data_IF_969119591234
#
_entry.id   IF_969119591234
#
_cell.length_a   1.000
_cell.length_b   1.000
_cell.length_c   1.000
_cell.angle_alpha   90.00
_cell.angle_beta   90.00
_cell.angle_gamma   90.00
#
_symmetry.space_group_name_H-M   'P 1'
#
loop_
_entity.id
_entity.type
_entity.pdbx_description
1 polymer ?
#
# COMPACT_ATOMS: atom_id res chain seq x y z
N UNK A 1 49.14 -8.00 -7.10
CA UNK A 1 48.76 -8.60 -5.66
C UNK A 1 48.20 -7.55 -4.80
N UNK A 2 48.51 -6.10 -4.16
CA UNK A 2 48.06 -5.66 -3.57
C UNK A 2 46.53 -5.25 -3.84
N UNK A 3 46.29 -4.72 -4.90
CA UNK A 3 44.77 -4.65 -5.57
C UNK A 3 43.97 -6.13 -5.64
N UNK A 4 44.31 -6.67 -5.46
CA UNK A 4 43.52 -8.20 -5.36
C UNK A 4 42.60 -8.32 -3.96
N UNK A 5 43.75 -8.27 -2.88
CA UNK A 5 43.43 -8.10 -1.12
C UNK A 5 42.79 -7.01 -1.06
N UNK A 6 42.77 -5.43 -1.78
CA UNK A 6 41.73 -4.61 -1.64
C UNK A 6 40.34 -4.62 -1.70
N UNK A 7 40.28 -5.44 -3.19
CA UNK A 7 39.21 -5.86 -3.34
C UNK A 7 38.36 -6.93 -2.83
N UNK A 8 39.16 -8.02 -2.13
CA UNK A 8 38.77 -9.03 -1.19
C UNK A 8 38.14 -7.87 -0.12
N UNK A 9 39.29 -7.30 0.47
CA UNK A 9 38.62 -6.78 1.79
C UNK A 9 36.83 -5.89 1.54
N UNK A 10 36.85 -4.85 -0.01
CA UNK A 10 35.30 -3.96 -0.01
C UNK A 10 34.59 -5.30 -0.09
N UNK A 11 34.53 -6.34 -0.92
CA UNK A 11 33.84 -7.50 -1.06
C UNK A 11 33.22 -7.97 0.32
N UNK A 12 34.14 -8.16 1.36
CA UNK A 12 33.67 -8.71 2.72
C UNK A 12 33.23 -7.70 3.60
N UNK A 13 33.29 -6.38 3.48
CA UNK A 13 33.03 -5.40 4.07
C UNK A 13 32.02 -4.82 3.31
N UNK A 14 31.40 -4.88 2.37
CA UNK A 14 30.39 -4.93 1.79
C UNK A 14 29.01 -5.72 2.07
N UNK A 15 29.39 -7.31 2.30
CA UNK A 15 28.72 -8.12 2.67
C UNK A 15 28.06 -8.03 4.28
N UNK A 16 29.36 -8.02 4.95
CA UNK A 16 29.02 -7.31 6.08
C UNK A 16 28.36 -6.47 6.09
N UNK A 17 28.33 -5.39 5.76
CA UNK A 17 26.83 -4.27 5.68
C UNK A 17 26.03 -4.52 5.47
N UNK A 18 25.71 -5.41 4.22
CA UNK A 18 24.52 -6.28 3.88
C UNK A 18 23.59 -7.04 5.08
N UNK A 19 24.42 -7.71 5.23
CA UNK A 19 23.90 -9.06 6.73
C UNK A 19 23.75 -7.89 8.08
N UNK A 20 24.42 -7.04 8.18
CA UNK A 20 23.85 -6.09 9.61
C UNK A 20 22.80 -5.48 9.31
N UNK A 21 22.69 -5.07 7.17
CA UNK A 21 21.06 -4.55 7.28
C UNK A 21 20.23 -5.40 7.21
N UNK A 22 20.39 -6.45 6.73
CA UNK A 22 19.28 -7.64 6.59
C UNK A 22 18.99 -7.96 7.97
N UNK A 23 19.76 -8.14 8.75
CA UNK A 23 19.87 -8.49 10.60
C UNK A 23 18.70 -7.51 11.03
N UNK A 24 19.32 -6.14 10.83
CA UNK A 24 18.18 -4.93 11.25
C UNK A 24 16.78 -5.00 10.76
N UNK A 25 16.59 -5.09 9.15
CA UNK A 25 15.29 -5.37 8.82
C UNK A 25 14.53 -6.33 9.42
N UNK A 26 14.72 -7.92 9.54
CA UNK A 26 14.09 -8.90 10.41
C UNK A 26 14.29 -8.44 11.49
N UNK A 27 14.90 -7.86 12.38
CA UNK A 27 14.60 -7.15 13.87
C UNK A 27 13.19 -6.12 13.76
N UNK A 28 13.27 -5.45 13.32
CA UNK A 28 12.20 -4.22 12.94
C UNK A 28 11.16 -5.11 12.38
N UNK A 29 10.99 -5.72 11.74
CA UNK A 29 9.78 -6.57 11.57
C UNK A 29 9.20 -7.58 12.23
N UNK A 30 10.34 -8.12 13.42
CA UNK A 30 10.14 -8.73 14.29
C UNK A 30 9.55 -8.05 15.34
N UNK A 31 10.34 -6.72 15.46
CA UNK A 31 9.41 -5.90 16.51
C UNK A 31 7.63 -5.66 16.49
N UNK A 32 7.21 -5.10 14.79
CA UNK A 32 6.21 -4.95 14.51
C UNK A 32 5.10 -6.19 14.83
N UNK A 33 5.47 -7.28 14.84
CA UNK A 33 4.99 -8.64 14.82
C UNK A 33 4.43 -9.16 16.20
N UNK A 34 5.99 -8.96 17.11
CA UNK A 34 5.40 -9.06 17.98
C UNK A 34 4.89 -7.76 19.25
N UNK A 35 4.44 -6.89 18.95
CA UNK A 35 3.56 -5.89 19.27
C UNK A 35 1.81 -6.37 18.97
N UNK A 36 2.23 -6.88 17.67
CA UNK A 36 0.25 -7.20 17.61
C UNK A 36 0.33 -8.79 18.63
N UNK A 37 1.12 -10.00 17.76
CA UNK A 37 0.93 -10.84 18.73
C UNK A 37 1.41 -11.88 19.63
N UNK A 38 2.52 -11.04 20.49
CA UNK A 38 2.50 -11.45 21.74
C UNK A 38 2.36 -10.76 22.38
N UNK A 39 1.54 -9.09 22.54
CA UNK A 39 1.17 -8.72 23.03
C UNK A 39 -0.37 -9.21 23.79
N UNK A 40 -0.34 -9.59 25.29
CA UNK A 40 -1.16 -9.68 25.84
C UNK A 40 -2.26 -8.32 26.73
N UNK A 41 -1.52 -7.78 26.15
CA UNK A 41 -2.46 -6.52 26.63
C UNK A 41 -3.78 -5.59 25.47
N UNK A 42 -3.69 -6.06 24.55
CA UNK A 42 -4.26 -5.70 23.70
C UNK A 42 -5.68 -6.77 23.49
N UNK A 43 -6.40 -5.96 24.37
CA UNK A 43 -8.08 -6.77 23.68
C UNK A 43 -8.48 -6.86 22.94
N UNK A 44 -8.77 -5.74 21.77
CA UNK A 44 -9.13 -6.04 20.37
C UNK A 44 -7.71 -5.72 19.70
N UNK A 45 -7.30 -7.01 18.72
CA UNK A 45 -5.75 -7.16 18.07
C UNK A 45 -6.38 -6.42 16.82
N UNK A 46 -7.19 -6.79 16.25
CA UNK A 46 -7.67 -5.70 14.60
C UNK A 46 -7.58 -4.04 14.68
N UNK A 47 -7.97 -3.79 15.96
CA UNK A 47 -7.95 -2.22 15.84
C UNK A 47 -6.45 -1.95 16.17
N UNK A 48 -5.77 -2.83 16.80
CA UNK A 48 -4.52 -2.37 16.83
C UNK A 48 -3.80 -2.75 15.20
N UNK A 49 -3.82 -3.28 14.83
CA UNK A 49 -3.61 -3.94 13.19
C UNK A 49 -3.71 -2.84 12.31
N UNK A 50 -5.26 -2.28 12.56
CA UNK A 50 -5.34 -1.35 11.51
C UNK A 50 -4.59 0.02 12.18
N UNK A 51 -4.70 0.31 13.02
CA UNK A 51 -3.76 1.79 13.53
C UNK A 51 -2.66 1.72 13.30
N UNK A 52 -1.65 0.79 13.24
CA UNK A 52 -0.68 0.67 12.92
C UNK A 52 0.13 0.50 11.26
N UNK A 53 -1.16 -0.20 10.68
CA UNK A 53 -1.48 0.39 9.11
C UNK A 53 -1.58 1.55 8.85
N UNK A 54 -2.40 2.17 9.22
CA UNK A 54 -2.63 3.86 9.55
C UNK A 54 -1.60 4.17 9.55
N UNK A 55 -0.55 4.43 10.44
CA UNK A 55 0.51 4.94 11.34
C UNK A 55 1.29 4.96 10.08
N UNK A 56 1.89 3.62 9.65
CA UNK A 56 2.92 3.22 8.56
C UNK A 56 2.62 4.13 7.18
N UNK A 57 1.60 3.95 6.57
CA UNK A 57 0.76 4.67 5.92
C UNK A 57 0.80 6.16 5.79
N UNK A 58 0.95 7.13 7.27
CA UNK A 58 1.19 8.37 7.33
C UNK A 58 2.68 8.26 7.13
N UNK A 59 3.07 7.89 8.03
CA UNK A 59 4.92 7.98 8.26
C UNK A 59 5.38 8.05 6.78
N UNK A 60 4.70 7.16 5.63
CA UNK A 60 5.23 7.05 4.34
C UNK A 60 4.47 8.40 3.67
N UNK A 61 3.56 8.63 3.73
CA UNK A 61 2.40 9.57 2.95
C UNK A 61 3.78 11.31 3.09
N UNK A 62 3.95 11.17 4.87
CA UNK A 62 5.15 12.65 5.18
C UNK A 62 6.26 12.30 4.57
N UNK A 63 6.50 11.46 4.72
CA UNK A 63 8.40 11.23 4.27
C UNK A 63 8.74 10.84 2.71
N UNK A 64 7.57 11.30 2.00
CA UNK A 64 7.24 11.43 0.61
C UNK A 64 7.27 12.76 0.62
N UNK A 65 6.60 13.64 1.06
CA UNK A 65 5.94 14.66 1.43
C UNK A 65 7.27 15.99 1.60
N UNK A 66 8.23 15.41 2.53
CA UNK A 66 9.37 15.93 3.09
C UNK A 66 9.85 16.25 2.04
N UNK A 67 10.22 14.63 1.48
CA UNK A 67 11.12 14.56 0.39
C UNK A 67 10.96 15.10 -1.24
N UNK A 68 9.62 15.62 -1.09
CA UNK A 68 9.45 16.32 -2.37
C UNK A 68 9.89 17.80 -2.63
N UNK A 69 9.72 18.27 -0.92
CA UNK A 69 10.10 19.66 -0.49
C UNK A 69 11.50 20.05 -0.31
N UNK A 70 11.90 19.13 0.05
CA UNK A 70 13.69 18.96 0.22
C UNK A 70 14.58 18.62 -0.79
N UNK A 71 14.22 17.53 -1.53
CA UNK A 71 14.72 16.92 -2.83
C UNK A 71 13.95 16.36 -4.14
N UNK A 72 13.66 17.39 -4.82
CA UNK A 72 12.70 16.75 -5.57
C UNK A 72 13.02 16.33 -7.00
N UNK A 73 14.06 15.66 -6.77
CA UNK A 73 14.78 14.50 -7.66
C UNK A 73 14.70 13.08 -7.13
N UNK A 74 14.44 12.86 -5.93
CA UNK A 74 14.81 11.84 -5.14
C UNK A 74 13.47 10.91 -4.78
N UNK A 75 12.55 11.73 -4.76
CA UNK A 75 11.14 11.03 -4.44
C UNK A 75 10.62 10.01 -4.38
N UNK A 76 10.56 9.04 -3.32
CA UNK A 76 10.21 7.76 -2.77
C UNK A 76 8.11 7.54 -4.16
N UNK A 77 7.94 6.76 -4.14
CA UNK A 77 6.80 6.27 -5.08
C UNK A 77 6.02 5.14 -4.30
N UNK A 78 5.31 6.02 -3.09
CA UNK A 78 4.22 4.77 -2.43
C UNK A 78 3.51 4.09 -3.43
N UNK A 79 3.25 4.82 -4.25
CA UNK A 79 1.92 3.16 -4.95
C UNK A 79 2.37 2.42 -5.63
N UNK A 80 3.84 2.17 -6.02
CA UNK A 80 5.03 1.09 -6.21
C UNK A 80 4.67 -0.45 -4.75
N UNK A 81 3.80 0.12 -3.91
CA UNK A 81 3.59 -0.73 -3.60
C UNK A 81 2.14 -1.99 -3.47
N UNK A 82 1.56 -1.33 -4.82
CA UNK A 82 0.45 -2.09 -5.27
C UNK A 82 1.12 -3.14 -6.54
N UNK A 83 2.07 -2.60 -7.43
CA UNK A 83 2.84 -3.27 -8.21
C UNK A 83 3.67 -4.26 -7.71
N UNK A 84 4.52 -4.27 -6.53
CA UNK A 84 4.86 -5.20 -5.57
C UNK A 84 3.45 -6.12 -5.73
N UNK A 85 2.30 -6.15 -4.96
CA UNK A 85 1.57 -7.25 -4.83
C UNK A 85 1.07 -7.50 -6.57
N UNK A 86 1.13 -7.06 -7.38
CA UNK A 86 0.73 -7.40 -8.64
C UNK A 86 1.69 -8.53 -9.06
N UNK A 87 3.42 -7.83 -8.95
CA UNK A 87 4.39 -8.83 -9.12
C UNK A 87 4.19 -10.03 -8.72
N UNK A 88 3.58 -9.72 -7.27
CA UNK A 88 3.88 -10.91 -6.16
C UNK A 88 2.78 -12.10 -6.98
N UNK A 89 1.65 -11.46 -7.17
CA UNK A 89 0.33 -12.39 -7.56
C UNK A 89 0.39 -13.29 -8.81
N UNK A 90 1.27 -12.39 -9.81
CA UNK A 90 1.79 -13.31 -10.85
C UNK A 90 2.86 -14.27 -10.69
N UNK A 91 3.47 -13.86 -9.51
CA UNK A 91 4.92 -15.22 -9.48
C UNK A 91 4.40 -16.27 -8.59
N UNK A 92 3.15 -16.03 -8.42
CA UNK A 92 2.20 -17.69 -7.92
C UNK A 92 1.35 -17.93 -8.52
N UNK A 93 1.68 -17.29 -10.19
CA UNK A 93 -0.03 -17.70 -10.99
C UNK A 93 -1.30 -17.47 -10.63
N UNK A 94 -1.20 -16.02 -10.02
CA UNK A 94 -2.50 -15.68 -9.25
C UNK A 94 -2.97 -14.25 -10.17
N UNK A 95 -4.67 -14.21 -10.18
CA UNK A 95 -4.44 -13.21 -10.50
C UNK A 95 -5.51 -12.45 -9.50
N UNK A 96 -5.16 -11.09 -9.02
CA UNK A 96 -6.12 -10.98 -7.91
C UNK A 96 -7.52 -10.25 -9.07
N UNK A 97 -8.87 -10.61 -7.50
CA UNK A 97 -10.26 -10.05 -8.33
C UNK A 97 -10.04 -9.12 -8.16
N UNK A 98 -10.48 -8.31 -9.56
CA UNK A 98 -10.92 -6.62 -9.36
C UNK A 98 -12.08 -6.28 -9.92
N UNK A 99 -12.52 -5.02 -8.95
CA UNK A 99 -14.01 -4.90 -9.15
C UNK A 99 -13.58 -3.23 -9.46
N UNK A 100 -14.27 -2.62 -10.90
CA UNK A 100 -14.25 -1.45 -11.15
C UNK A 100 -15.83 -0.29 -11.01
N UNK A 101 -15.80 0.45 -10.58
CA UNK A 101 -17.06 1.38 -10.38
C UNK A 101 -17.32 2.43 -11.64
N UNK A 102 -18.10 2.00 -12.00
CA UNK A 102 -18.85 2.47 -13.20
C UNK A 102 -19.10 4.27 -13.52
N UNK A 103 -18.03 4.58 -13.35
CA UNK A 103 -17.46 6.43 -13.58
C UNK A 103 -16.60 6.46 -14.51
N UNK A 104 -15.81 5.61 -14.68
CA UNK A 104 -14.88 5.51 -16.37
C UNK A 104 -15.88 5.95 -17.95
N UNK A 105 -15.21 7.00 -18.25
CA UNK A 105 -15.61 6.88 -19.53
C UNK A 105 -15.90 5.37 -20.51
N UNK A 106 -17.37 5.97 -21.17
CA UNK A 106 -17.41 4.68 -22.26
C UNK A 106 -16.14 4.15 -23.34
N UNK A 107 -15.42 4.96 -23.34
CA UNK A 107 -14.52 4.57 -24.49
C UNK A 107 -13.05 3.93 -23.41
N UNK A 108 -13.35 3.75 -22.57
CA UNK A 108 -12.15 2.54 -21.81
C UNK A 108 -12.95 1.34 -21.44
N UNK A 109 -14.30 1.76 -21.53
CA UNK A 109 -15.18 0.07 -20.71
C UNK A 109 -14.80 -0.90 -21.80
N UNK A 110 -14.43 -0.34 -23.03
CA UNK A 110 -13.92 -1.35 -24.54
C UNK A 110 -12.31 -1.84 -24.01
N UNK A 111 -11.88 -1.19 -23.18
CA UNK A 111 -10.43 -2.31 -22.72
C UNK A 111 -10.60 -3.46 -21.26
N UNK A 112 -11.48 -3.41 -20.87
CA UNK A 112 -11.88 -3.75 -19.68
C UNK A 112 -12.41 -5.23 -19.69
N UNK A 113 -12.44 -6.43 -21.00
CA UNK A 113 -12.35 -7.58 -20.93
C UNK A 113 -11.32 -8.15 -20.64
N UNK A 114 -10.93 -8.28 -19.53
CA UNK A 114 -9.49 -9.29 -18.70
C UNK A 114 -10.45 -9.82 -17.79
N UNK A 115 -10.14 -11.04 -17.89
CA UNK A 115 -10.54 -12.12 -16.49
C UNK A 115 -10.56 -11.35 -15.16
N UNK A 116 -11.19 -11.68 -14.26
CA UNK A 116 -11.39 -11.06 -13.23
C UNK A 116 -11.67 -9.42 -12.66
N UNK A 117 -11.89 -9.10 -13.65
CA UNK A 117 -13.09 -7.46 -13.46
C UNK A 117 -14.54 -7.67 -13.67
N UNK A 118 -15.30 -6.81 -12.43
CA UNK A 118 -16.54 -7.07 -11.98
C UNK A 118 -17.37 -5.34 -12.09
N UNK A 119 -17.89 -5.19 -12.91
CA UNK A 119 -18.73 -4.11 -13.11
C UNK A 119 -19.45 -3.88 -12.38
N UNK A 120 -19.75 -2.68 -11.67
CA UNK A 120 -20.98 -2.18 -10.69
C UNK A 120 -21.58 -0.81 -10.95
N UNK A 121 -23.01 -0.67 -11.01
CA UNK A 121 -23.41 0.45 -11.70
C UNK A 121 -23.47 1.52 -10.57
N UNK A 122 -22.71 1.29 -9.35
CA UNK A 122 -22.36 2.80 -8.32
C UNK A 122 -21.09 2.89 -9.15
N UNK A 123 -20.84 4.84 -9.39
CA UNK A 123 -19.84 5.48 -10.07
C UNK A 123 -19.26 5.79 -9.19
N UNK A 124 -18.76 5.31 -7.97
CA UNK A 124 -17.36 5.29 -6.91
C UNK A 124 -18.08 5.40 -5.62
N UNK A 125 -16.91 4.66 -4.69
CA UNK A 125 -17.30 4.96 -3.46
C UNK A 125 -16.77 6.39 -2.65
N UNK A 126 -18.06 7.21 -2.17
CA UNK A 126 -17.67 8.15 -1.30
C UNK A 126 -17.52 7.87 0.06
N UNK A 127 -15.89 8.30 0.59
CA UNK A 127 -15.51 7.63 1.67
C UNK A 127 -14.78 9.53 2.24
N UNK A 128 -14.73 9.36 3.46
CA UNK A 128 -14.24 10.78 4.57
C UNK A 128 -12.82 10.27 4.03
N UNK A 129 -12.22 11.81 3.72
CA UNK A 129 -10.68 12.01 3.91
C UNK A 129 -9.73 10.71 4.96
N UNK A 130 -10.26 10.69 6.01
CA UNK A 130 -9.13 10.13 6.82
C UNK A 130 -10.02 8.79 7.83
N UNK A 131 -11.18 7.83 6.93
CA UNK A 131 -12.10 7.41 7.19
C UNK A 131 -11.06 5.63 6.95
N UNK A 132 -10.07 6.01 5.81
CA UNK A 132 -9.21 4.96 5.66
C UNK A 132 -7.79 5.19 5.46
N UNK A 133 -6.62 4.30 5.76
CA UNK A 133 -5.50 4.71 5.67
C UNK A 133 -5.39 5.05 3.71
N UNK A 134 -4.98 6.22 3.26
CA UNK A 134 -4.99 5.98 1.61
C UNK A 134 -3.16 6.83 1.71
N UNK A 135 -2.78 5.80 1.03
CA UNK A 135 -1.43 5.56 0.62
C UNK A 135 -1.26 6.87 -0.42
N UNK A 136 -0.62 7.64 -0.03
CA UNK A 136 -0.65 9.13 -1.42
C UNK A 136 0.74 9.43 -2.03
N UNK A 137 0.56 9.58 -3.05
CA UNK A 137 1.83 10.61 -3.70
C UNK A 137 2.31 11.92 -3.76
N UNK A 138 2.22 12.58 -2.56
CA UNK A 138 2.87 14.19 -2.75
C UNK A 138 4.08 14.82 -3.48
N UNK A 139 4.63 13.67 -4.93
CA UNK A 139 5.51 13.59 -5.28
C UNK A 139 6.52 14.96 -5.66
N UNK A 140 5.56 16.65 -5.67
CA UNK A 140 6.14 17.65 -6.41
C UNK A 140 6.26 18.28 -4.79
N UNK A 141 6.96 19.40 -4.39
CA UNK A 141 6.88 20.24 -3.06
C UNK A 141 6.00 21.58 -3.40
N UNK A 142 5.67 22.06 -4.88
CA UNK A 142 5.74 23.44 -5.46
C UNK A 142 3.56 22.92 -5.05
N UNK A 143 3.31 21.50 -5.74
CA UNK A 143 1.86 21.63 -5.63
C UNK A 143 1.59 20.98 -4.36
N UNK A 144 2.25 20.74 -3.37
CA UNK A 144 1.61 20.40 -2.24
C UNK A 144 1.54 22.28 -1.65
N UNK A 145 1.95 22.76 -1.85
CA UNK A 145 2.08 24.33 -1.45
C UNK A 145 0.97 24.89 -1.60
N UNK A 146 0.88 24.54 -2.98
CA UNK A 146 -0.45 25.49 -3.52
C UNK A 146 -1.87 24.29 -2.95
N UNK A 147 -1.94 23.13 -3.06
CA UNK A 147 -2.67 22.22 -2.23
C UNK A 147 -2.54 23.08 -1.01
N UNK A 148 -1.91 23.36 -0.05
CA UNK A 148 -2.27 23.78 1.62
C UNK A 148 -3.17 25.06 1.23
N UNK A 149 -2.49 26.24 0.16
CA UNK A 149 -3.31 27.39 0.47
C UNK A 149 -4.69 26.95 -0.46
N UNK A 150 -5.03 25.94 -1.18
CA UNK A 150 -6.18 26.31 -1.85
C UNK A 150 -6.84 25.34 -0.73
N UNK A 151 -6.55 24.28 -0.62
CA UNK A 151 -8.09 23.69 0.64
C UNK A 151 -8.16 24.27 2.05
N UNK A 152 -9.24 25.03 2.24
CA UNK A 152 -9.37 25.73 3.59
C UNK A 152 -11.05 25.47 3.70
N UNK A 153 -10.88 26.26 4.85
CA UNK A 153 -12.71 26.25 5.83
C UNK A 153 -13.89 26.33 4.19
N UNK A 154 -13.23 27.31 3.33
CA UNK A 154 -14.30 28.13 2.41
C UNK A 154 -14.09 27.03 1.02
N UNK A 155 -13.23 26.32 1.09
CA UNK A 155 -12.73 25.41 0.00
C UNK A 155 -12.46 24.18 0.03
N UNK A 156 -13.22 23.32 0.74
CA UNK A 156 -13.19 21.59 1.25
C UNK A 156 -13.05 20.67 0.12
N UNK A 157 -12.01 19.66 -0.05
CA UNK A 157 -11.68 18.64 -1.03
C UNK A 157 -12.95 17.84 -1.03
N UNK A 158 -13.82 17.92 -2.49
CA UNK A 158 -14.57 17.11 -3.20
C UNK A 158 -14.30 15.78 -4.15
N UNK A 159 -13.83 14.78 -3.46
CA UNK A 159 -13.28 13.90 -4.76
C UNK A 159 -14.04 13.48 -6.05
N UNK A 160 -15.36 13.52 -5.50
CA UNK A 160 -16.54 13.67 -6.18
C UNK A 160 -16.54 14.47 -7.58
N UNK A 161 -16.92 15.67 -7.21
CA UNK A 161 -16.48 16.96 -8.29
C UNK A 161 -15.02 16.76 -8.71
N UNK A 162 -14.07 16.39 -8.31
CA UNK A 162 -13.25 16.09 -9.43
C UNK A 162 -12.87 14.86 -9.69
N UNK A 163 -13.62 13.87 -9.84
CA UNK A 163 -13.83 12.63 -10.12
C UNK A 163 -12.34 12.43 -11.45
N UNK A 164 -12.67 12.54 -12.37
CA UNK A 164 -11.98 12.38 -13.57
C UNK A 164 -10.41 12.79 -12.81
N UNK A 165 -9.91 13.31 -11.80
CA UNK A 165 -8.73 13.12 -11.35
C UNK A 165 -8.05 12.31 -10.70
N UNK A 166 -9.40 11.39 -9.96
CA UNK A 166 -9.06 10.87 -8.66
C UNK A 166 -9.33 9.40 -8.94
N UNK A 167 -8.26 8.75 -9.15
CA UNK A 167 -7.79 7.38 -9.36
C UNK A 167 -7.42 6.66 -8.24
N UNK A 168 -8.78 5.78 -7.26
CA UNK A 168 -7.64 5.23 -5.90
C UNK A 168 -8.34 3.68 -6.13
N UNK A 169 -7.14 3.02 -5.50
CA UNK A 169 -7.85 1.49 -5.43
C UNK A 169 -7.87 0.97 -3.92
N UNK A 170 -8.80 0.52 -3.66
CA UNK A 170 -9.08 -0.25 -2.28
C UNK A 170 -8.14 -1.60 -2.31
N UNK A 171 -7.53 -1.76 -1.88
CA UNK A 171 -6.89 -3.02 -1.87
C UNK A 171 -7.03 -3.75 -0.52
N UNK A 172 -7.80 -5.24 -0.71
CA UNK A 172 -7.94 -6.21 0.53
C UNK A 172 -6.72 -7.35 0.59
N UNK A 173 -6.68 -7.95 1.29
CA UNK A 173 -6.65 -7.42 2.68
C UNK A 173 -5.98 -6.25 3.25
N UNK A 174 -5.19 -5.64 2.61
CA UNK A 174 -4.44 -5.40 3.38
C UNK A 174 -4.71 -3.82 4.10
N UNK A 175 -6.16 -4.10 3.73
CA UNK A 175 -7.09 -1.97 4.03
C UNK A 175 -6.54 -1.53 4.08
N UNK A 176 -6.07 -0.80 2.81
CA UNK A 176 -5.36 0.49 2.31
C UNK A 176 -6.43 1.01 1.00
N UNK A 177 -6.13 2.04 1.04
CA UNK A 177 -6.65 3.07 0.14
C UNK A 177 -4.98 3.17 -1.22
N UNK A 178 -5.14 2.80 -2.21
CA UNK A 178 -3.26 3.61 -3.09
C UNK A 178 -3.57 4.28 -3.83
N UNK A 179 -3.64 5.87 -4.06
CA UNK A 179 -3.98 6.80 -4.95
C UNK A 179 -2.82 6.91 -5.80
N UNK A 180 -3.86 6.73 -7.16
CA UNK A 180 -3.00 7.03 -8.41
C UNK A 180 -3.07 8.52 -9.14
N UNK A 181 -4.47 8.95 -8.86
CA UNK A 181 -4.94 10.25 -9.04
C UNK A 181 -5.00 11.44 -7.91
N UNK A 182 -5.33 12.87 -8.07
CA UNK A 182 -5.12 13.87 -6.83
C UNK A 182 -4.73 13.96 -6.17
N UNK A 183 -3.58 13.19 -6.03
CA UNK A 183 -2.51 12.74 -5.26
C UNK A 183 -1.89 14.30 -3.60
N UNK A 184 -1.90 15.47 -4.46
CA UNK A 184 -1.44 16.52 -3.73
C UNK A 184 -2.25 17.20 -2.90
N UNK A 185 -3.96 17.33 -3.99
CA UNK A 185 -4.93 17.84 -2.80
C UNK A 185 -5.27 16.41 -2.12
N UNK A 186 -5.68 15.31 -2.01
CA UNK A 186 -6.12 14.39 -0.91
C UNK A 186 -5.02 14.38 -0.20
N UNK A 187 -3.37 14.47 -0.48
CA UNK A 187 -2.98 14.57 0.72
C UNK A 187 -2.69 15.75 2.15
N UNK A 188 -2.92 17.06 1.41
CA UNK A 188 -3.69 18.42 1.96
C UNK A 188 -5.23 17.88 2.86
N UNK A 189 -5.79 17.60 2.13
CA UNK A 189 -7.52 17.16 3.05
C UNK A 189 -6.99 16.28 3.85
N UNK A 190 -6.39 15.21 3.56
CA UNK A 190 -5.92 14.68 4.56
C UNK A 190 -5.10 15.21 5.95
N UNK A 191 -4.41 15.99 5.92
CA UNK A 191 -3.78 16.66 7.00
C UNK A 191 -4.85 17.74 7.79
N UNK A 192 -5.78 18.30 6.65
CA UNK A 192 -6.44 19.15 7.27
C UNK A 192 -7.92 18.36 7.90
N UNK A 193 -7.82 17.02 7.67
CA UNK A 193 -9.17 16.17 8.09
C UNK A 193 -10.41 17.35 7.47
N UNK A 194 -10.60 17.16 5.99
CA UNK A 194 -11.31 17.93 5.73
C UNK A 194 -12.06 17.47 4.21
N UNK A 195 -13.24 16.71 4.28
CA UNK A 195 -13.44 16.53 2.71
C UNK A 195 -13.67 15.29 2.80
N UNK A 196 -13.77 14.58 1.55
CA UNK A 196 -14.27 13.50 0.93
C UNK A 196 -13.60 12.85 -0.14
N UNK A 197 -12.48 12.07 -0.45
CA UNK A 197 -12.24 11.39 -1.66
C UNK A 197 -13.35 10.18 -2.44
N UNK A 198 -12.36 9.57 -3.20
CA UNK A 198 -13.73 8.59 -4.32
C UNK A 198 -12.92 7.37 -4.08
N UNK A 199 -13.55 5.82 -3.85
CA UNK A 199 -12.56 4.74 -4.25
C UNK A 199 -13.70 4.76 -6.00
N UNK A 200 -12.63 3.89 -7.48
CA UNK A 200 -12.97 3.74 -8.39
C UNK A 200 -12.59 2.31 -8.30
N UNK A 201 -11.51 1.45 -7.62
CA UNK A 201 -11.07 0.31 -7.98
C UNK A 201 -11.38 -0.72 -6.64
N UNK A 202 -11.76 -1.89 -6.61
CA UNK A 202 -11.39 -2.54 -5.07
C UNK A 202 -10.72 -3.86 -5.91
N UNK A 203 -9.18 -4.31 -4.91
CA UNK A 203 -8.83 -5.27 -5.29
C UNK A 203 -8.58 -6.51 -4.72
N UNK A 204 -8.76 -7.83 -4.57
CA UNK A 204 -8.59 -8.98 -3.52
C UNK A 204 -7.37 -9.72 -4.00
N UNK A 205 -6.77 -9.78 -3.38
CA UNK A 205 -4.93 -10.17 -3.11
C UNK A 205 -5.50 -11.42 -1.75
N UNK A 206 -6.55 -11.63 -1.30
CA UNK A 206 -6.21 -13.21 -0.37
C UNK A 206 -5.80 -14.05 -1.10
N UNK A 207 -6.32 -14.35 -2.49
CA UNK A 207 -5.33 -15.86 -2.89
C UNK A 207 -4.08 -16.08 -2.75
N UNK A 208 -3.37 -14.63 -2.55
CA UNK A 208 -1.90 -14.51 -2.64
C UNK A 208 -1.31 -14.90 -1.32
N UNK A 209 -1.52 -14.78 -0.22
CA UNK A 209 -1.60 -15.05 1.40
C UNK A 209 -1.23 -16.69 1.68
N UNK A 210 -2.02 -17.89 1.35
CA UNK A 210 -1.70 -18.68 1.32
C UNK A 210 -0.20 -19.22 0.73
N UNK A 211 -0.40 -18.99 -0.66
CA UNK A 211 1.01 -19.21 -1.42
C UNK A 211 2.69 -18.32 -1.09
N UNK A 212 2.52 -16.85 -0.11
CA UNK A 212 3.22 -16.18 0.12
C UNK A 212 3.49 -15.97 1.42
N UNK A 213 4.59 -15.53 2.01
CA UNK A 213 4.84 -14.87 3.50
C UNK A 213 6.12 -13.54 3.43
N UNK A 214 5.83 -13.06 3.47
CA UNK A 214 7.31 -12.31 3.90
C UNK A 214 8.08 -12.09 5.53
N UNK A 215 9.68 -12.15 4.88
CA UNK A 215 10.57 -12.75 6.22
C UNK A 215 10.86 -11.31 6.97
N UNK A 216 10.67 -10.01 6.76
CA UNK A 216 11.16 -9.07 7.24
C UNK A 216 12.07 -8.31 6.39
N UNK A 217 12.43 -9.26 5.11
CA UNK A 217 13.04 -8.55 4.13
C UNK A 217 12.72 -9.00 2.47
N UNK A 218 12.53 -9.99 2.81
CA UNK A 218 12.16 -10.88 1.45
C UNK A 218 10.68 -11.43 1.00
N UNK A 219 9.96 -11.65 -0.17
CA UNK A 219 8.44 -12.24 -0.21
C UNK A 219 9.29 -13.87 -0.46
N UNK A 220 8.39 -14.52 0.37
CA UNK A 220 9.23 -16.41 0.03
C UNK A 220 7.52 -17.10 -0.44
N UNK A 221 7.82 -17.11 -1.47
CA UNK A 221 6.94 -18.67 -1.80
C UNK A 221 6.96 -19.77 -0.54
N UNK A 222 5.16 -20.18 -0.14
CA UNK A 222 5.32 -20.65 0.90
C UNK A 222 5.98 -22.18 0.60
N UNK A 223 5.56 -23.06 -0.64
CA UNK A 223 5.80 -23.74 -1.11
C UNK A 223 7.22 -24.53 -0.97
N UNK A 224 7.98 -23.90 -1.23
CA UNK A 224 9.71 -24.19 -1.25
C UNK A 224 10.78 -22.85 -0.58
N UNK A 225 10.18 -21.87 0.08
CA UNK A 225 10.87 -21.00 0.60
C UNK A 225 11.67 -20.08 -0.41
N UNK A 226 11.30 -20.05 -1.90
CA UNK A 226 12.50 -19.35 -2.58
C UNK A 226 11.99 -17.79 -2.53
N UNK A 227 13.30 -17.41 -2.75
CA UNK A 227 12.61 -15.52 -2.84
C UNK A 227 11.89 -15.35 -3.99
N UNK A 228 11.32 -14.48 -4.04
CA UNK A 228 10.18 -13.58 -5.05
C UNK A 228 11.33 -12.67 -5.49
N UNK A 229 12.37 -12.05 -6.37
CA UNK A 229 13.48 -11.48 -6.90
C UNK A 229 12.48 -9.97 -7.05
N UNK A 230 13.06 -8.64 -6.61
CA UNK A 230 11.88 -7.41 -6.60
C UNK A 230 13.09 -6.67 -6.26
N UNK A 231 13.55 -5.87 -7.40
CA UNK A 231 13.68 -4.69 -7.39
C UNK A 231 13.36 -3.46 -6.81
N UNK A 232 13.17 -3.12 -5.95
CA UNK A 232 12.53 -2.02 -5.53
C UNK A 232 13.19 -1.59 -4.31
N UNK A 233 13.05 0.34 -3.95
CA UNK A 233 13.71 0.78 -3.04
C UNK A 233 13.13 0.14 -1.70
N UNK A 234 14.01 -0.12 -0.81
CA UNK A 234 14.32 -1.14 0.38
C UNK A 234 13.23 -0.37 1.21
N UNK A 235 12.97 0.82 1.32
CA UNK A 235 11.99 1.15 2.31
C UNK A 235 10.88 0.81 1.88
N UNK A 236 10.31 0.93 0.87
CA UNK A 236 9.39 0.63 -0.28
C UNK A 236 9.26 -1.12 0.01
N UNK A 237 9.87 -1.54 -0.31
CA UNK A 237 9.41 -3.22 -0.20
C UNK A 237 9.26 -3.75 1.34
N UNK A 238 10.24 -3.20 1.84
CA UNK A 238 9.92 -3.29 3.91
C UNK A 238 8.60 -3.03 3.85
N UNK A 239 8.19 -2.11 4.06
CA UNK A 239 6.58 -1.23 4.46
C UNK A 239 5.55 -1.99 3.62
N UNK A 240 5.52 -2.52 2.62
CA UNK A 240 4.79 -3.48 2.07
C UNK A 240 4.63 -4.49 2.24
N UNK A 241 5.73 -5.15 2.89
CA UNK A 241 5.57 -6.85 3.68
C UNK A 241 5.26 -6.60 4.93
N UNK A 242 5.84 -5.60 5.38
CA UNK A 242 4.55 -5.31 6.78
C UNK A 242 3.55 -4.97 6.64
N UNK A 243 3.01 -4.36 6.11
CA UNK A 243 1.76 -4.33 5.84
C UNK A 243 0.72 -5.09 5.04
N UNK A 244 1.45 -5.82 4.27
CA UNK A 244 1.21 -7.54 3.47
C UNK A 244 0.90 -8.29 4.88
N UNK A 245 2.02 -8.58 5.69
CA UNK A 245 1.68 -9.61 6.77
C UNK A 245 0.37 -9.14 7.91
N UNK A 246 0.43 -7.50 8.24
CA UNK A 246 -0.67 -7.42 8.62
C UNK A 246 -1.73 -7.67 8.28
N UNK A 247 -2.33 -7.31 6.84
CA UNK A 247 -3.13 -8.10 5.86
C UNK A 247 -3.63 -9.31 6.41
N UNK A 248 -2.25 -10.18 6.66
CA UNK A 248 -2.63 -11.97 6.77
C UNK A 248 -3.64 -11.78 8.06
N UNK A 249 -3.43 -11.03 9.30
CA UNK A 249 -4.42 -10.89 10.58
C UNK A 249 -5.97 -10.65 9.89
N UNK A 250 -5.78 -9.60 9.06
CA UNK A 250 -7.48 -8.86 8.60
C UNK A 250 -8.26 -10.02 7.93
N UNK A 251 -7.29 -10.53 7.03
CA UNK A 251 -7.80 -11.71 6.46
C UNK A 251 -8.08 -12.94 6.95
N UNK A 252 -7.43 -13.60 8.20
CA UNK A 252 -7.86 -14.31 9.34
C UNK A 252 -9.25 -14.24 10.14
N UNK A 253 -9.24 -13.05 10.65
CA UNK A 253 -10.43 -12.55 11.22
C UNK A 253 -11.97 -12.18 9.92
N UNK A 254 -11.66 -12.42 9.07
CA UNK A 254 -12.88 -11.72 7.54
C UNK A 254 -13.11 -10.42 7.87
N UNK A 255 -12.32 -9.72 7.93
CA UNK A 255 -12.84 -7.96 8.54
C UNK A 255 -12.33 -7.63 7.22
N UNK A 256 -13.52 -6.24 7.30
CA UNK A 256 -13.71 -5.93 6.23
C UNK A 256 -14.42 -4.31 6.39
N UNK A 257 -13.65 -3.20 6.43
CA UNK A 257 -13.87 -1.80 6.44
C UNK A 257 -15.29 -1.65 5.15
N UNK A 258 -14.83 -1.94 4.31
CA UNK A 258 -15.92 -1.58 3.13
C UNK A 258 -17.07 -2.45 2.80
N UNK A 259 -18.12 -1.94 2.72
CA UNK A 259 -19.85 -2.91 2.86
C UNK A 259 -19.21 -3.93 1.77
N UNK A 260 -18.97 -3.29 0.39
CA UNK A 260 -18.71 -3.88 -0.82
C UNK A 260 -17.97 -4.86 -0.88
N UNK A 261 -16.85 -4.52 -0.37
CA UNK A 261 -15.73 -5.95 -0.21
C UNK A 261 -16.12 -6.66 0.69
N UNK A 262 -16.89 -6.49 1.43
CA UNK A 262 -17.24 -7.67 2.46
C UNK A 262 -18.66 -8.43 1.74
N UNK A 263 -19.34 -8.05 0.91
CA UNK A 263 -19.99 -8.28 0.05
C UNK A 263 -19.57 -9.31 -1.62
N UNK A 264 -18.64 -8.40 -1.86
CA UNK A 264 -18.11 -9.07 -3.26
C UNK A 264 -16.84 -9.79 -2.94
N UNK A 265 -15.82 -10.09 -2.02
CA UNK A 265 -14.61 -10.51 -1.47
C UNK A 265 -14.97 -11.56 -0.23
N UNK A 266 -16.21 -12.84 -0.32
CA UNK A 266 -16.87 -13.33 0.44
C UNK A 266 -15.90 -14.93 0.83
N UNK A 267 -14.94 -14.47 1.62
CA UNK A 267 -14.45 -16.16 1.64
C UNK A 267 -15.55 -16.78 1.99
N UNK A 268 -15.51 -18.08 0.92
CA UNK A 268 -16.40 -19.59 0.97
C UNK A 268 -15.51 -20.33 1.95
N UNK A 269 -15.66 -20.08 3.28
CA UNK A 269 -15.42 -21.31 4.19
C UNK A 269 -16.01 -22.37 3.71
N UNK A 270 -14.70 -23.13 2.33
CA UNK A 270 -15.04 -24.35 2.43
C UNK A 270 -14.36 -25.70 3.87
#
# INVERSE_FOLDING_TARGET
MLSFLENIKRFKDARIDKLGDSHEKKKRFSGYMNLIFKNNMCRNKLLVVNGLISTIVEYMNFLEAVQALETPRKVQNNSLIEKIYNIIASEVSQSPHSITLGGMIEDEQKCCNQEGVELVDNKYLKIHINQLPILLNPWKGKRVIGALEGINENNVFDGAEYSWNIQNHYLYPMNIIICHGGNHSQFVAKIKNRGYTIVNELHDYSKIYDLVEFDGENYLKRVDKSIIELDYNEHILFYSGVIFEMGRYILKNNYHSLNLAKEKFKINHV
#
